data_IF_464239118791
#
_entry.id   IF_464239118791
#
_cell.length_a   1.000
_cell.length_b   1.000
_cell.length_c   1.000
_cell.angle_alpha   90.00
_cell.angle_beta   90.00
_cell.angle_gamma   90.00
#
_symmetry.space_group_name_H-M   'P 1'
#
loop_
_entity.id
_entity.type
_entity.pdbx_description
1 polymer ?
#
# COMPACT_ATOMS: atom_id res chain seq x y z
N UNK A 1 17.96 -8.95 10.83
CA UNK A 1 17.45 -9.91 9.70
C UNK A 1 18.53 -10.26 9.21
N UNK A 2 18.64 -11.31 8.63
CA UNK A 2 19.29 -11.63 7.23
C UNK A 2 18.79 -11.93 5.84
N UNK A 3 19.47 -10.70 4.97
CA UNK A 3 19.24 -10.73 3.80
C UNK A 3 18.52 -11.64 3.18
N UNK A 4 17.44 -11.88 2.28
CA UNK A 4 16.89 -12.95 1.72
C UNK A 4 15.80 -13.63 2.57
N UNK A 5 15.90 -13.56 3.63
CA UNK A 5 14.53 -13.94 4.80
C UNK A 5 13.20 -13.44 4.86
N UNK A 6 13.47 -12.63 4.19
CA UNK A 6 11.61 -11.67 3.54
C UNK A 6 11.81 -10.72 3.30
N UNK A 7 10.80 -10.09 2.98
CA UNK A 7 10.21 -8.75 1.71
C UNK A 7 10.70 -7.97 2.70
N UNK A 8 11.44 -6.46 2.05
CA UNK A 8 11.94 -5.23 2.88
C UNK A 8 10.60 -4.68 2.56
N UNK A 9 9.59 -4.57 3.67
CA UNK A 9 8.78 -3.73 4.06
C UNK A 9 8.45 -2.39 3.90
N UNK A 10 7.94 -1.33 3.67
CA UNK A 10 8.20 0.50 3.77
C UNK A 10 7.00 0.84 4.25
N UNK A 11 6.97 1.74 5.31
CA UNK A 11 6.06 2.80 5.62
C UNK A 11 5.40 3.07 4.36
N UNK A 12 3.86 3.41 4.89
CA UNK A 12 3.27 3.98 3.82
C UNK A 12 3.69 5.47 3.20
N UNK A 13 3.77 5.61 1.92
CA UNK A 13 4.28 6.51 1.18
C UNK A 13 6.14 6.18 0.12
N UNK A 14 5.82 5.05 0.50
CA UNK A 14 7.69 4.21 0.31
C UNK A 14 8.31 5.03 -0.29
N UNK A 15 9.33 4.57 -1.66
CA UNK A 15 11.01 4.88 -1.44
C UNK A 15 10.88 6.26 -2.14
N UNK A 16 12.11 7.19 -1.95
CA UNK A 16 11.88 8.00 -2.84
C UNK A 16 12.88 7.97 -4.13
N UNK A 17 13.07 7.32 -4.13
CA UNK A 17 14.26 6.68 -5.52
C UNK A 17 13.90 5.10 -5.56
N UNK A 18 14.44 4.72 -7.16
CA UNK A 18 14.13 3.68 -7.12
C UNK A 18 15.47 2.79 -6.42
N UNK A 19 15.28 1.22 -6.55
CA UNK A 19 15.81 0.91 -5.79
C UNK A 19 16.64 -0.88 -6.61
N UNK A 20 18.07 -1.18 -6.63
CA UNK A 20 18.23 -2.53 -7.04
C UNK A 20 17.34 -3.36 -6.32
N UNK A 21 16.51 -3.81 -5.60
CA UNK A 21 16.55 -4.84 -4.39
C UNK A 21 14.50 -4.98 -4.80
N UNK A 22 14.17 -5.95 -4.94
CA UNK A 22 12.29 -5.87 -4.62
C UNK A 22 12.08 -5.16 -3.08
N UNK A 23 11.03 -4.47 -3.23
CA UNK A 23 10.67 -4.05 -1.54
C UNK A 23 9.29 -3.84 -1.84
N UNK A 24 8.09 -4.10 -0.63
CA UNK A 24 6.39 -3.87 -1.21
C UNK A 24 6.64 -2.54 0.29
N UNK A 25 5.43 -1.97 -0.17
CA UNK A 25 4.61 -1.14 0.83
C UNK A 25 3.21 -1.39 0.82
N UNK A 26 2.47 -0.94 2.01
CA UNK A 26 1.03 -0.83 2.16
C UNK A 26 0.35 0.21 2.02
N UNK A 27 -0.91 0.35 1.92
CA UNK A 27 -1.64 1.33 1.46
C UNK A 27 -2.87 0.85 1.79
N UNK A 28 -4.70 1.75 2.27
CA UNK A 28 -5.68 1.01 2.47
C UNK A 28 -6.58 2.03 1.07
N UNK A 29 -7.60 1.32 0.76
CA UNK A 29 -8.16 2.54 -0.23
C UNK A 29 -9.21 3.56 0.44
N UNK A 30 -8.69 4.01 1.99
CA UNK A 30 -9.11 5.02 2.57
C UNK A 30 -8.03 5.62 3.44
N UNK A 31 -8.03 6.78 3.75
CA UNK A 31 -7.11 7.37 4.36
C UNK A 31 -6.86 7.25 6.01
N UNK A 32 -7.89 7.50 6.54
CA UNK A 32 -8.02 7.23 7.56
C UNK A 32 -8.08 5.75 8.67
N UNK A 33 -8.93 5.30 7.86
CA UNK A 33 -8.43 3.70 8.51
C UNK A 33 -7.87 2.38 7.69
N UNK A 34 -7.59 1.34 8.76
CA UNK A 34 -7.47 0.02 8.11
C UNK A 34 -8.64 -0.75 7.83
N UNK A 35 -9.40 -0.63 8.47
CA UNK A 35 -10.95 -1.36 8.75
C UNK A 35 -12.04 -0.29 8.09
N UNK A 36 -13.37 -1.09 8.27
CA UNK A 36 -14.45 -0.20 8.31
C UNK A 36 -14.96 0.30 9.13
N UNK A 37 -15.36 1.84 8.78
CA UNK A 37 -15.65 2.54 9.63
C UNK A 37 -17.15 3.34 8.94
N UNK A 38 -17.72 3.85 10.34
CA UNK A 38 -18.80 4.33 8.94
C UNK A 38 -18.91 6.02 8.74
N UNK A 39 -16.98 6.70 8.60
CA UNK A 39 -16.85 7.76 8.37
C UNK A 39 -15.81 7.74 7.87
N UNK A 40 -15.16 6.76 6.80
CA UNK A 40 -14.20 6.08 6.08
C UNK A 40 -14.45 7.67 5.07
N UNK A 41 -13.02 7.93 4.86
CA UNK A 41 -12.36 8.83 4.09
C UNK A 41 -11.62 7.99 2.37
N UNK A 42 -12.41 7.74 1.11
CA UNK A 42 -11.80 6.81 0.42
C UNK A 42 -10.59 7.97 -0.56
N UNK A 43 -9.58 7.05 -0.90
CA UNK A 43 -9.07 7.57 -1.88
C UNK A 43 -9.48 7.89 -2.95
N UNK A 44 -9.24 8.80 -4.42
CA UNK A 44 -9.57 8.52 -5.34
C UNK A 44 -9.18 7.34 -6.35
N UNK A 45 -9.48 7.02 -7.28
CA UNK A 45 -9.15 6.00 -8.25
C UNK A 45 -7.80 6.37 -8.87
N UNK A 46 -7.99 7.58 -9.03
CA UNK A 46 -6.49 8.24 -9.27
C UNK A 46 -5.49 8.30 -8.80
N UNK A 47 -5.24 8.35 -6.86
CA UNK A 47 -4.75 8.62 -5.99
C UNK A 47 -4.34 7.02 -6.14
N UNK A 48 -4.83 5.94 -5.79
CA UNK A 48 -4.50 4.82 -6.35
C UNK A 48 -3.75 4.48 -7.38
N UNK A 49 -4.38 4.58 -8.53
CA UNK A 49 -3.35 4.20 -9.74
C UNK A 49 -1.76 4.95 -9.83
N UNK A 50 -2.22 6.44 -9.56
CA UNK A 50 -0.82 6.88 -9.34
C UNK A 50 0.33 6.51 -8.22
N UNK A 51 0.03 6.19 -7.13
CA UNK A 51 0.66 5.18 -6.11
C UNK A 51 1.03 3.74 -6.56
N UNK A 52 0.56 3.47 -7.24
CA UNK A 52 0.79 1.96 -7.67
C UNK A 52 1.50 1.93 -9.11
N UNK A 53 1.76 2.92 -9.93
CA UNK A 53 2.39 3.50 -10.57
C UNK A 53 3.82 3.94 -10.09
N UNK A 54 3.72 4.72 -9.30
CA UNK A 54 5.20 5.12 -8.35
C UNK A 54 5.84 4.00 -7.59
N UNK A 55 5.57 3.32 -7.40
CA UNK A 55 5.23 2.43 -6.35
C UNK A 55 6.17 0.94 -7.70
N UNK A 56 5.67 0.72 -8.22
CA UNK A 56 6.19 -0.04 -9.52
C UNK A 56 7.29 0.44 -10.18
N UNK A 57 7.26 1.44 -10.50
CA UNK A 57 8.49 2.46 -10.86
C UNK A 57 9.69 2.41 -10.55
N UNK A 58 9.79 1.66 -9.24
CA UNK A 58 10.58 1.99 -7.93
C UNK A 58 11.22 0.42 -7.91
N UNK A 59 11.08 -0.60 -8.46
CA UNK A 59 10.76 -1.77 -8.09
C UNK A 59 10.28 -2.41 -6.80
N UNK A 60 9.19 -1.92 -6.33
CA UNK A 60 8.31 -1.80 -5.67
C UNK A 60 6.65 -2.51 -5.52
N UNK A 61 6.29 -3.29 -5.07
CA UNK A 61 5.51 -4.41 -4.95
C UNK A 61 4.24 -3.05 -3.95
N UNK A 62 2.93 -3.35 -4.31
CA UNK A 62 2.10 -2.69 -3.46
C UNK A 62 0.66 -4.08 -2.64
N UNK A 63 0.89 -3.58 -1.35
CA UNK A 63 -0.53 -4.48 -0.86
C UNK A 63 -1.46 -3.56 -0.12
N UNK A 64 -2.50 -3.80 -1.99
CA UNK A 64 -4.14 -2.94 -1.49
C UNK A 64 -4.90 -3.73 -0.63
N UNK A 65 -4.86 -3.15 0.87
CA UNK A 65 -6.00 -3.15 1.43
C UNK A 65 -7.37 -2.03 1.64
N UNK A 66 -8.40 -3.78 1.57
CA UNK A 66 -9.85 -3.15 1.60
C UNK A 66 -10.32 -3.30 2.44
N UNK A 67 -11.01 -2.38 3.17
CA UNK A 67 -11.57 -2.98 5.04
C UNK A 67 -13.26 -3.43 4.39
N UNK A 68 -13.33 -4.90 4.39
CA UNK A 68 -14.98 -5.08 4.66
C UNK A 68 -15.58 -5.23 5.99
N UNK A 69 -17.31 -4.53 5.91
CA UNK A 69 -18.03 -4.51 6.42
C UNK A 69 -18.00 -5.85 7.78
N UNK A 70 -18.17 -5.56 8.84
CA UNK A 70 -19.13 -6.86 10.15
C UNK A 70 -19.51 -7.80 9.33
N UNK A 71 -20.65 -7.99 8.11
CA UNK A 71 -21.40 -8.45 7.33
C UNK A 71 -20.39 -9.30 6.42
N UNK A 72 -19.34 -8.59 6.33
CA UNK A 72 -18.81 -9.23 5.10
C UNK A 72 -18.63 -8.93 3.64
N UNK A 73 -19.55 -7.77 3.52
CA UNK A 73 -19.89 -6.60 2.20
C UNK A 73 -19.09 -5.54 2.45
#
# INVERSE_FOLDING_TARGET
>A
MAWGAGTYEVERGGLSQATPYPWQTDTAIARNSWCYTNTLDYKSLSEIITTLIDVVSKNGNILLNVGPRADGS
#
